data_IF_047592802133
#
_entry.id   IF_047592802133
#
_cell.length_a   1.000
_cell.length_b   1.000
_cell.length_c   1.000
_cell.angle_alpha   90.00
_cell.angle_beta   90.00
_cell.angle_gamma   90.00
#
_symmetry.space_group_name_H-M   'P 1'
#
loop_
_entity.id
_entity.type
_entity.pdbx_description
1 polymer ?
#
# COMPACT_ATOMS: atom_id res chain seq x y z
N UNK A 1 30.87 -2.34 15.66
CA UNK A 1 30.26 -1.62 14.88
C UNK A 1 29.12 -2.27 14.14
N UNK A 2 27.60 -2.08 14.60
CA UNK A 2 26.66 -2.85 13.60
C UNK A 2 26.70 -1.93 12.68
N UNK A 3 26.88 -2.05 11.66
CA UNK A 3 26.61 -1.20 10.34
C UNK A 3 24.91 -1.20 10.46
N UNK A 4 24.33 -0.04 10.43
CA UNK A 4 23.00 0.02 10.87
C UNK A 4 22.43 -0.61 9.37
N UNK A 5 21.25 -1.34 9.09
CA UNK A 5 20.40 -1.67 8.23
C UNK A 5 20.05 -0.50 7.29
N UNK A 6 19.98 0.84 7.71
CA UNK A 6 19.78 2.15 6.94
C UNK A 6 21.56 2.19 6.07
N UNK A 7 22.51 2.17 6.59
CA UNK A 7 23.65 1.90 5.84
C UNK A 7 23.98 1.07 4.65
N UNK A 8 23.19 0.07 4.76
CA UNK A 8 23.25 -0.98 3.91
C UNK A 8 21.90 -0.20 2.16
N UNK A 9 21.27 0.34 2.87
CA UNK A 9 20.04 1.28 2.31
C UNK A 9 21.06 2.51 1.31
N UNK A 10 21.31 2.90 2.01
CA UNK A 10 22.27 4.05 1.59
C UNK A 10 22.92 3.72 0.70
N UNK A 11 24.22 2.82 1.18
CA UNK A 11 24.99 2.29 0.03
C UNK A 11 24.42 1.12 -1.39
N UNK A 12 23.26 1.01 -1.11
CA UNK A 12 22.49 0.46 -2.47
C UNK A 12 22.60 1.08 -3.48
N UNK A 13 22.92 -0.15 -4.76
CA UNK A 13 23.13 0.94 -6.04
C UNK A 13 22.09 0.05 -6.96
N UNK A 14 21.19 0.68 -7.80
CA UNK A 14 20.60 0.29 -8.72
C UNK A 14 21.08 -0.39 -9.81
N UNK A 15 21.34 -1.67 -10.45
CA UNK A 15 21.33 -2.04 -11.76
C UNK A 15 20.11 -2.51 -12.58
N UNK A 16 20.06 -1.41 -13.74
CA UNK A 16 18.69 -1.61 -14.42
C UNK A 16 18.67 -2.75 -14.87
N UNK A 17 17.72 -3.43 -15.07
CA UNK A 17 17.46 -4.73 -15.10
C UNK A 17 17.87 -6.14 -14.82
N UNK A 18 18.46 -5.67 -13.86
CA UNK A 18 19.13 -6.83 -13.15
C UNK A 18 18.69 -6.61 -11.31
N UNK A 19 19.29 -5.66 -10.47
CA UNK A 19 18.53 -5.28 -9.64
C UNK A 19 18.27 -4.07 -9.65
N UNK A 20 16.79 -4.26 -8.84
CA UNK A 20 15.81 -2.94 -8.53
C UNK A 20 15.91 -2.26 -7.35
N UNK A 21 15.60 -1.30 -6.80
CA UNK A 21 15.55 -1.08 -5.17
C UNK A 21 14.43 -2.03 -4.85
N UNK A 22 13.13 -2.06 -5.36
CA UNK A 22 11.72 -2.32 -5.26
C UNK A 22 12.10 -3.80 -4.77
N UNK A 23 12.71 -4.63 -5.21
CA UNK A 23 13.14 -6.33 -5.12
C UNK A 23 13.29 -6.33 -3.57
N UNK A 24 14.87 -5.59 -3.60
CA UNK A 24 15.66 -5.60 -2.30
C UNK A 24 14.63 -4.83 -0.96
N UNK A 25 13.93 -3.96 -1.09
CA UNK A 25 13.06 -3.28 -0.60
C UNK A 25 11.99 -4.82 0.15
N UNK A 26 11.30 -5.15 -1.08
CA UNK A 26 10.45 -6.22 -0.50
C UNK A 26 10.76 -7.49 0.01
N UNK A 27 11.99 -7.86 -0.34
CA UNK A 27 12.75 -9.10 -0.09
C UNK A 27 13.16 -8.46 1.65
N UNK A 28 13.29 -7.74 2.32
CA UNK A 28 13.68 -7.02 3.02
C UNK A 28 13.43 -7.31 4.19
N UNK A 29 11.73 -6.40 3.44
CA UNK A 29 10.59 -6.39 4.32
C UNK A 29 10.27 -7.92 4.75
N UNK A 30 10.17 -8.52 3.62
CA UNK A 30 9.75 -10.08 3.74
C UNK A 30 10.59 -11.41 5.16
N UNK A 31 12.07 -10.50 4.97
CA UNK A 31 12.81 -11.27 6.02
C UNK A 31 13.00 -10.78 7.49
N UNK A 32 12.82 -9.20 7.51
CA UNK A 32 12.96 -8.93 8.72
C UNK A 32 11.27 -8.61 9.59
N UNK A 33 10.30 -8.26 8.46
CA UNK A 33 8.90 -8.17 9.06
C UNK A 33 7.78 -8.79 8.39
N UNK A 34 8.10 -9.99 7.92
CA UNK A 34 6.68 -10.49 7.40
C UNK A 34 5.18 -10.29 7.39
N UNK A 35 4.85 -9.96 8.77
CA UNK A 35 3.73 -9.25 8.14
C UNK A 35 3.29 -7.62 7.94
N UNK A 36 4.47 -6.90 7.42
CA UNK A 36 4.55 -6.12 6.68
C UNK A 36 4.48 -6.04 5.61
N UNK A 37 5.05 -6.93 5.07
CA UNK A 37 5.78 -7.60 3.82
C UNK A 37 4.17 -7.99 3.32
N UNK A 38 3.16 -9.25 4.58
CA UNK A 38 1.92 -9.57 3.32
C UNK A 38 1.01 -7.99 3.39
N UNK A 39 1.16 -7.59 4.46
CA UNK A 39 0.03 -6.41 4.39
C UNK A 39 0.51 -5.59 3.14
N UNK A 40 1.65 -5.08 2.27
CA UNK A 40 2.37 -4.38 1.69
C UNK A 40 1.35 -5.04 -0.07
N UNK A 41 2.23 -6.32 0.64
CA UNK A 41 1.28 -7.20 -0.77
C UNK A 41 -0.29 -7.11 -0.74
N UNK A 42 -1.04 -7.47 0.25
CA UNK A 42 -2.39 -7.06 0.48
C UNK A 42 -2.55 -5.93 -0.21
N UNK A 43 -2.44 -4.41 0.06
CA UNK A 43 -2.25 -3.34 -0.20
C UNK A 43 -2.18 -3.02 -1.75
N UNK A 44 -1.19 -3.91 -2.54
CA UNK A 44 -1.09 -3.53 -3.51
C UNK A 44 -1.88 -4.48 -4.62
N UNK A 45 -2.96 -5.62 -3.92
CA UNK A 45 -3.42 -6.27 -4.54
C UNK A 45 -5.34 -5.70 -4.74
N UNK A 46 -4.89 -5.16 -3.48
CA UNK A 46 -6.64 -4.54 -3.68
C UNK A 46 -6.50 -3.21 -4.79
N UNK A 47 -5.64 -2.13 -4.15
CA UNK A 47 -5.49 -0.96 -4.71
C UNK A 47 -5.42 -1.09 -6.48
N UNK A 48 -4.84 -1.86 -7.03
CA UNK A 48 -4.58 -2.95 -8.22
C UNK A 48 -5.89 -3.26 -8.89
N UNK A 49 -6.59 -3.85 -8.23
CA UNK A 49 -8.58 -4.58 -8.61
C UNK A 49 -9.33 -3.36 -8.29
N UNK A 50 -9.49 -2.55 -7.55
CA UNK A 50 -10.16 -1.30 -7.41
C UNK A 50 -9.88 -0.19 -8.48
N UNK A 51 -8.16 0.10 -8.89
CA UNK A 51 -7.76 0.30 -10.02
C UNK A 51 -8.54 -0.13 -11.16
N UNK A 52 -8.33 -1.18 -11.02
CA UNK A 52 -8.98 -1.57 -12.65
C UNK A 52 -11.15 -1.83 -12.50
N UNK A 53 -11.68 -1.75 -11.65
CA UNK A 53 -13.23 -0.69 -12.11
C UNK A 53 -12.55 0.14 -11.74
N UNK A 54 -12.06 1.17 -11.17
CA UNK A 54 -12.41 2.57 -11.51
C UNK A 54 -11.77 2.95 -12.72
N UNK A 55 -11.05 2.15 -13.63
CA UNK A 55 -10.72 2.44 -15.25
C UNK A 55 -12.36 2.18 -15.90
N UNK A 56 -12.76 0.80 -15.83
CA UNK A 56 -14.16 0.82 -16.01
C UNK A 56 -15.16 1.55 -15.57
N UNK A 57 -15.59 2.00 -14.69
CA UNK A 57 -16.35 2.93 -13.87
C UNK A 57 -16.30 4.61 -14.18
N UNK A 58 -15.09 5.13 -13.65
CA UNK A 58 -14.71 6.64 -14.13
C UNK A 58 -13.47 6.75 -14.48
N UNK A 59 -12.98 6.45 -15.60
CA UNK A 59 -11.50 6.42 -15.69
C UNK A 59 -11.15 8.47 -16.34
N UNK A 60 -12.29 9.17 -16.04
CA UNK A 60 -11.67 10.54 -15.90
C UNK A 60 -11.40 10.57 -14.92
N UNK A 61 -11.36 9.65 -13.34
CA UNK A 61 -10.48 10.61 -12.43
C UNK A 61 -9.23 10.05 -12.58
N UNK A 62 -9.03 9.25 -13.51
CA UNK A 62 -7.50 8.89 -13.43
C UNK A 62 -6.39 9.50 -14.71
N UNK A 63 -7.65 10.27 -15.54
CA UNK A 63 -6.66 11.66 -16.19
C UNK A 63 -5.60 12.10 -15.29
N UNK A 64 -3.96 12.29 -15.70
CA UNK A 64 -3.30 13.27 -14.95
C UNK A 64 -2.27 12.26 -14.27
N UNK A 65 -2.63 10.62 -14.13
CA UNK A 65 -1.58 9.88 -13.94
C UNK A 65 -1.47 9.33 -14.81
N UNK A 66 0.42 8.88 -14.68
CA UNK A 66 1.44 8.55 -15.57
C UNK A 66 1.23 10.04 -16.89
N UNK A 67 0.56 10.63 -16.48
CA UNK A 67 0.93 12.30 -17.39
C UNK A 67 -0.40 11.88 -18.61
N UNK A 68 -1.63 11.19 -18.53
CA UNK A 68 -2.27 10.77 -18.97
C UNK A 68 -3.28 12.66 -19.40
N UNK A 69 -3.74 12.83 -20.55
CA UNK A 69 -4.70 13.85 -20.71
C UNK A 69 -6.03 13.56 -21.11
N UNK A 70 -6.30 12.60 -21.43
CA UNK A 70 -7.58 12.04 -21.87
C UNK A 70 -7.90 10.86 -21.41
N UNK A 71 -9.67 10.68 -21.46
CA UNK A 71 -9.77 9.11 -20.71
C UNK A 71 -9.39 8.42 -22.18
N UNK A 72 -9.38 8.86 -23.44
CA UNK A 72 -8.78 7.23 -24.19
C UNK A 72 -7.66 7.13 -23.68
N UNK A 73 -6.92 7.94 -23.52
CA UNK A 73 -5.00 7.60 -22.89
C UNK A 73 -5.52 6.69 -21.93
N UNK A 74 -6.07 6.99 -20.64
CA UNK A 74 -6.43 5.95 -19.74
C UNK A 74 -6.73 4.56 -20.02
N UNK A 75 -7.77 4.66 -20.88
CA UNK A 75 -8.23 2.96 -21.42
C UNK A 75 -6.75 2.25 -22.26
N UNK A 76 -6.38 2.78 -23.45
CA UNK A 76 -5.43 2.32 -23.63
C UNK A 76 -3.96 2.00 -23.45
N UNK A 77 -4.03 2.81 -22.08
CA UNK A 77 -2.77 2.37 -20.89
C UNK A 77 -3.21 1.62 -19.55
N UNK A 78 -4.80 1.39 -19.93
CA UNK A 78 -5.09 0.35 -18.54
C UNK A 78 -4.20 -0.22 -17.81
N UNK A 79 -3.52 -1.32 -18.39
CA UNK A 79 -2.44 -2.42 -17.79
C UNK A 79 -1.29 -1.00 -17.12
N UNK A 80 -0.83 -0.49 -17.77
CA UNK A 80 0.27 0.51 -17.37
C UNK A 80 -0.09 0.68 -15.83
N UNK A 81 -1.47 1.69 -15.92
CA UNK A 81 -2.13 2.30 -14.82
C UNK A 81 -2.06 1.52 -13.65
N UNK A 82 -2.85 0.14 -13.93
CA UNK A 82 -3.03 -0.83 -13.03
C UNK A 82 -1.79 -1.53 -12.38
N UNK A 83 -0.79 -1.27 -13.12
CA UNK A 83 0.72 -1.99 -12.44
C UNK A 83 1.26 -0.79 -11.65
N UNK A 84 1.46 0.27 -12.41
CA UNK A 84 1.35 1.45 -11.39
C UNK A 84 1.04 1.42 -10.13
N UNK A 85 -0.35 1.61 -9.94
CA UNK A 85 -1.26 1.31 -9.39
C UNK A 85 -0.70 0.30 -7.83
N UNK A 86 -0.13 -0.90 -8.46
CA UNK A 86 -0.11 -2.05 -7.85
C UNK A 86 1.25 -1.71 -7.14
N UNK A 87 2.59 -1.53 -7.88
CA UNK A 87 3.83 -1.39 -7.70
C UNK A 87 3.81 0.02 -6.12
N UNK A 88 3.02 0.80 -6.66
CA UNK A 88 3.15 2.26 -5.80
C UNK A 88 2.98 1.65 -4.55
N UNK A 89 1.54 1.19 -4.60
CA UNK A 89 0.74 0.34 -3.20
C UNK A 89 1.91 -0.67 -2.63
N UNK A 90 2.37 -1.54 -3.13
CA UNK A 90 3.56 -2.78 -2.62
C UNK A 90 4.77 -1.35 -1.93
N UNK A 91 5.14 -0.49 -2.30
CA UNK A 91 5.88 0.47 -2.00
C UNK A 91 5.64 1.31 -0.65
N UNK A 92 4.20 1.92 -0.45
CA UNK A 92 3.89 3.12 0.30
C UNK A 92 4.26 2.63 1.88
N UNK A 93 4.92 1.98 2.17
CA UNK A 93 4.75 1.96 3.50
C UNK A 93 6.63 1.38 3.49
N UNK A 94 7.65 1.67 2.42
CA UNK A 94 8.56 1.78 2.28
C UNK A 94 9.84 2.21 3.71
N UNK A 95 9.24 3.52 4.42
CA UNK A 95 10.14 4.10 5.16
C UNK A 95 10.26 3.42 6.06
N UNK A 96 9.07 2.40 6.66
CA UNK A 96 9.00 1.44 7.58
C UNK A 96 10.44 0.75 7.99
N UNK A 97 11.26 0.46 6.72
CA UNK A 97 12.27 0.08 6.62
C UNK A 97 13.82 0.31 7.62
N UNK A 98 13.77 2.05 7.94
CA UNK A 98 14.37 2.61 8.77
C UNK A 98 14.22 2.27 9.97
N UNK A 99 12.87 2.15 10.55
CA UNK A 99 12.49 2.41 11.91
C UNK A 99 11.42 0.79 12.33
N UNK A 100 12.41 -0.46 11.47
CA UNK A 100 11.88 -1.67 11.60
C UNK A 100 11.83 -2.51 12.90
N UNK A 101 12.94 -2.04 13.92
CA UNK A 101 13.26 -2.04 15.43
C UNK A 101 12.04 -2.23 16.35
N UNK A 102 11.01 -0.33 15.94
CA UNK A 102 10.43 0.50 16.39
C UNK A 102 9.06 -0.90 16.15
N UNK A 103 8.67 -1.02 15.28
CA UNK A 103 7.51 -1.74 14.70
C UNK A 103 7.05 -3.06 15.43
N UNK A 104 8.71 -3.69 15.40
CA UNK A 104 8.79 -4.94 15.85
C UNK A 104 8.48 -5.62 17.21
N UNK A 105 7.49 -4.58 17.53
CA UNK A 105 7.28 -4.38 19.34
C UNK A 105 5.80 -5.24 19.23
N UNK A 106 5.95 -6.56 19.63
CA UNK A 106 4.80 -7.62 19.99
C UNK A 106 4.81 -7.63 21.33
N UNK A 107 3.16 -7.61 21.37
CA UNK A 107 2.74 -7.68 22.70
C UNK A 107 2.34 -7.01 23.89
N UNK A 108 2.74 -5.21 23.39
CA UNK A 108 1.78 -4.08 24.20
C UNK A 108 1.34 -3.21 23.01
N UNK A 109 1.22 -2.46 23.33
CA UNK A 109 0.91 -1.10 23.09
C UNK A 109 2.12 0.00 22.83
N UNK A 110 2.20 0.38 21.88
CA UNK A 110 3.39 1.45 21.17
C UNK A 110 3.35 2.74 22.05
N UNK A 111 3.99 3.38 22.86
CA UNK A 111 4.52 4.60 23.32
C UNK A 111 3.94 5.79 22.24
N UNK A 112 3.86 6.96 22.89
CA UNK A 112 3.05 8.59 21.78
C UNK A 112 4.38 8.34 20.90
N UNK A 113 6.03 8.01 21.86
CA UNK A 113 6.85 8.92 21.42
C UNK A 113 7.37 7.57 19.83
N UNK A 114 6.90 6.49 20.43
CA UNK A 114 7.01 5.58 19.10
C UNK A 114 6.41 5.57 18.09
N UNK A 115 4.47 5.82 18.56
CA UNK A 115 3.96 5.84 17.10
C UNK A 115 3.96 7.66 16.42
N UNK A 116 4.81 8.63 17.47
CA UNK A 116 5.20 9.90 16.56
C UNK A 116 6.61 9.20 15.91
N UNK A 117 7.37 8.21 15.96
CA UNK A 117 8.40 8.23 14.98
C UNK A 117 7.94 6.88 14.28
N UNK A 118 6.63 5.93 14.46
CA UNK A 118 5.99 5.73 13.23
C UNK A 118 5.45 6.55 12.29
N UNK A 119 4.95 7.91 12.58
CA UNK A 119 4.67 8.89 11.74
C UNK A 119 5.34 9.08 10.45
N UNK A 120 6.57 9.43 10.69
CA UNK A 120 7.70 9.39 9.75
C UNK A 120 8.10 8.72 8.64
N UNK A 121 7.54 7.58 8.83
CA UNK A 121 7.69 6.64 7.94
C UNK A 121 7.31 7.20 5.91
N UNK A 122 6.10 7.92 6.00
CA UNK A 122 6.00 8.65 4.36
C UNK A 122 7.04 9.54 3.93
N UNK A 123 7.54 10.22 4.80
CA UNK A 123 8.76 11.05 4.39
C UNK A 123 9.69 10.39 4.22
N UNK A 124 10.30 9.35 5.39
CA UNK A 124 11.49 8.51 5.17
C UNK A 124 11.12 7.64 3.65
N UNK A 125 9.80 7.15 3.41
CA UNK A 125 10.01 6.43 2.09
C UNK A 125 10.04 7.23 0.64
N UNK A 126 9.27 8.31 1.05
CA UNK A 126 9.51 9.19 -0.29
C UNK A 126 10.74 9.43 -0.50
N UNK A 127 11.70 9.71 0.70
CA UNK A 127 13.52 10.34 0.27
C UNK A 127 14.00 8.97 -0.12
N UNK A 128 13.33 7.59 0.34
CA UNK A 128 14.21 6.53 -0.09
C UNK A 128 14.07 6.19 -1.90
N UNK A 129 12.94 6.42 -1.75
CA UNK A 129 11.80 5.69 -2.93
C UNK A 129 12.76 6.91 -4.07
N UNK A 130 12.30 7.98 -4.43
CA UNK A 130 13.17 8.93 -4.99
C UNK A 130 14.61 9.18 -5.69
N UNK A 131 15.17 8.11 -4.79
CA UNK A 131 16.76 7.70 -4.47
C UNK A 131 16.47 6.91 -6.49
N UNK A 132 15.64 6.45 -6.33
CA UNK A 132 16.00 4.76 -7.45
C UNK A 132 15.17 4.85 -8.33
N UNK A 133 15.79 4.67 -9.43
CA UNK A 133 15.24 4.70 -10.79
C UNK A 133 14.01 3.95 -11.13
N UNK A 134 13.97 2.69 -10.49
CA UNK A 134 12.37 1.74 -10.26
C UNK A 134 11.35 2.44 -9.28
N UNK A 135 11.67 2.97 -8.55
CA UNK A 135 10.85 3.17 -7.66
C UNK A 135 10.56 4.90 -7.25
N UNK A 136 11.12 5.59 -8.29
CA UNK A 136 10.83 6.96 -7.67
C UNK A 136 9.86 7.92 -8.06
N UNK A 137 8.78 6.92 -9.21
CA UNK A 137 7.44 7.66 -9.89
C UNK A 137 6.28 7.45 -8.53
N UNK A 138 6.80 6.77 -7.58
CA UNK A 138 5.65 5.93 -6.11
C UNK A 138 6.53 6.85 -5.32
N UNK A 139 7.17 7.60 -5.00
CA UNK A 139 7.48 8.38 -4.13
C UNK A 139 6.43 9.49 -3.25
N UNK A 140 5.71 10.01 -4.22
CA UNK A 140 4.53 10.81 -3.59
C UNK A 140 3.63 9.96 -3.28
N UNK A 141 3.15 8.51 -3.80
CA UNK A 141 2.23 7.59 -3.25
C UNK A 141 2.58 7.41 -1.99
N UNK A 142 3.95 6.92 -1.51
CA UNK A 142 4.70 6.86 -0.29
C UNK A 142 4.44 7.94 1.10
N UNK A 143 4.70 9.09 0.12
CA UNK A 143 4.10 10.56 1.07
C UNK A 143 2.77 10.83 1.32
N UNK A 144 2.11 10.07 0.10
CA UNK A 144 0.61 10.79 0.56
C UNK A 144 -0.19 9.74 1.17
N UNK A 145 0.15 8.73 1.32
CA UNK A 145 -1.11 7.53 1.96
C UNK A 145 -2.13 7.22 3.14
N UNK A 146 -1.38 8.39 3.89
CA UNK A 146 -2.16 8.67 4.87
C UNK A 146 -2.81 9.82 5.42
N UNK A 147 -2.79 10.86 4.26
CA UNK A 147 -3.32 12.17 3.87
C UNK A 147 -4.62 11.83 3.88
N UNK A 148 -5.62 12.71 4.52
CA UNK A 148 -7.04 12.53 3.79
C UNK A 148 -7.63 13.20 2.76
N UNK A 149 -8.50 12.97 2.18
CA UNK A 149 -8.88 13.36 0.65
C UNK A 149 -9.45 15.14 0.79
N UNK A 150 -9.55 15.38 1.78
CA UNK A 150 -9.58 16.91 1.63
C UNK A 150 -8.64 17.68 2.38
N UNK A 151 -7.31 16.89 2.74
CA UNK A 151 -6.10 17.61 3.50
C UNK A 151 -6.40 18.43 4.78
N UNK A 152 -7.70 17.92 5.60
CA UNK A 152 -8.00 18.97 6.51
C UNK A 152 -7.03 17.48 7.71
N UNK A 153 -6.67 16.41 7.71
CA UNK A 153 -6.14 15.61 7.97
C UNK A 153 -5.30 14.29 7.86
N UNK A 154 -4.49 13.80 8.56
CA UNK A 154 -3.37 12.92 8.52
C UNK A 154 -1.95 13.40 8.26
N UNK A 155 -1.08 13.21 8.05
CA UNK A 155 0.23 13.08 7.88
C UNK A 155 0.59 12.62 6.78
N UNK A 156 2.34 13.33 6.26
CA UNK A 156 2.97 14.83 7.09
C UNK A 156 1.85 16.28 6.55
N UNK A 157 1.96 16.79 7.44
CA UNK A 157 1.05 17.86 7.40
C UNK A 157 0.91 18.74 6.61
N UNK A 158 2.51 19.17 6.06
CA UNK A 158 2.86 20.25 5.11
C UNK A 158 2.30 19.31 3.29
N UNK A 159 2.27 18.00 3.34
CA UNK A 159 1.80 17.27 2.06
C UNK A 159 0.46 17.33 1.60
N UNK A 160 0.41 18.67 0.38
CA UNK A 160 -1.02 18.76 -0.25
C UNK A 160 -1.03 17.90 -1.56
N UNK A 161 -1.80 16.58 -0.93
CA UNK A 161 -2.32 15.92 -2.20
C UNK A 161 -2.79 16.55 -3.47
N UNK A 162 -3.60 17.32 -3.02
CA UNK A 162 -4.08 17.56 -4.66
C UNK A 162 -3.43 18.35 -5.69
N UNK A 163 -1.98 18.43 -5.41
CA UNK A 163 -1.04 18.54 -6.44
C UNK A 163 -0.07 17.52 -7.11
N UNK A 164 -0.21 16.69 -6.40
CA UNK A 164 0.20 15.67 -6.74
C UNK A 164 -0.27 14.54 -7.90
N UNK A 165 0.14 14.37 -9.47
CA UNK A 165 -0.36 13.88 -10.31
C UNK A 165 -0.94 12.37 -10.12
N UNK A 166 -0.58 11.99 -8.67
CA UNK A 166 -0.76 10.16 -8.34
C UNK A 166 -2.17 10.77 -7.31
N UNK A 167 -2.87 12.05 -7.35
CA UNK A 167 -3.62 11.82 -5.69
C UNK A 167 -4.90 11.04 -6.00
N UNK A 168 -5.80 10.27 -7.25
CA UNK A 168 -6.21 9.64 -7.32
C UNK A 168 -5.42 7.95 -6.76
N UNK A 169 -4.46 7.44 -7.44
CA UNK A 169 -3.75 6.63 -6.81
C UNK A 169 -3.31 6.44 -5.11
N UNK A 170 -2.63 7.49 -4.52
CA UNK A 170 -2.82 8.13 -3.29
C UNK A 170 -4.39 7.59 -2.37
N UNK A 171 -5.71 8.07 -3.17
CA UNK A 171 -6.95 7.75 -2.08
C UNK A 171 -7.30 6.39 -2.06
N UNK A 172 -6.97 5.37 -3.55
CA UNK A 172 -6.69 4.08 -3.83
C UNK A 172 -5.99 3.23 -2.69
N UNK A 173 -4.51 3.74 -2.36
CA UNK A 173 -3.77 3.29 -1.66
C UNK A 173 -4.52 3.94 0.27
N UNK A 174 -4.60 5.05 0.19
CA UNK A 174 -5.64 4.89 1.74
C UNK A 174 -6.63 4.55 2.16
N UNK A 175 -6.93 4.06 0.96
CA UNK A 175 -8.25 3.24 1.41
C UNK A 175 -8.18 1.76 1.43
N UNK A 176 -6.94 1.21 0.46
CA UNK A 176 -6.62 -0.07 0.44
C UNK A 176 -5.94 -0.39 2.02
N UNK A 177 -5.06 0.58 2.12
CA UNK A 177 -3.92 0.55 3.60
C UNK A 177 -5.21 0.25 4.71
N UNK A 178 -6.19 1.06 4.81
CA UNK A 178 -7.20 1.24 6.09
C UNK A 178 -8.03 0.38 5.68
N UNK A 179 -8.02 -0.72 4.68
CA UNK A 179 -8.84 -1.85 4.62
C UNK A 179 -9.24 -3.01 5.29
N UNK A 180 -7.07 -3.14 4.77
CA UNK A 180 -6.29 -4.08 5.07
C UNK A 180 -6.19 -4.18 6.33
N UNK A 181 -5.55 -3.09 7.01
CA UNK A 181 -5.61 -2.95 8.38
C UNK A 181 -6.76 -3.32 9.15
N UNK A 182 -7.82 -2.67 9.12
CA UNK A 182 -9.25 -2.44 9.91
C UNK A 182 -9.57 -4.08 9.78
N UNK A 183 -9.18 -5.07 8.72
CA UNK A 183 -9.81 -6.07 8.51
C UNK A 183 -9.02 -7.46 8.51
N UNK A 184 -7.44 -7.51 9.11
CA UNK A 184 -6.44 -8.37 9.18
C UNK A 184 -6.97 -9.06 10.70
N UNK A 185 -7.60 -10.15 10.75
CA UNK A 185 -8.11 -11.26 11.83
C UNK A 185 -6.61 -12.22 11.70
N UNK A 186 -5.06 -12.52 11.06
CA UNK A 186 -4.51 -12.85 11.10
C UNK A 186 -2.91 -12.36 11.50
N UNK A 187 -2.46 -11.70 10.96
CA UNK A 187 -1.34 -10.62 10.91
C UNK A 187 -1.86 -9.72 12.78
N UNK A 188 -2.95 -9.28 12.66
CA UNK A 188 -3.23 -8.56 14.13
C UNK A 188 -3.81 -9.08 15.31
N UNK A 189 -3.35 -10.52 15.23
CA UNK A 189 -4.09 -11.39 16.43
C UNK A 189 -4.46 -10.59 17.51
N UNK A 190 -4.55 -9.39 17.82
CA UNK A 190 -5.22 -8.96 19.41
C UNK A 190 -6.36 -8.32 19.33
N UNK A 191 -6.87 -8.61 17.43
CA UNK A 191 -8.24 -7.54 17.78
C UNK A 191 -8.99 -8.59 16.93
N UNK A 192 -10.68 -8.58 17.02
CA UNK A 192 -11.19 -9.35 16.33
C UNK A 192 -11.39 -8.44 14.54
N UNK A 193 -11.06 -9.14 13.78
CA UNK A 193 -10.80 -7.77 12.32
C UNK A 193 -12.36 -7.30 11.97
N UNK A 194 -12.36 -6.24 11.74
CA UNK A 194 -13.48 -5.89 10.64
C UNK A 194 -13.89 -6.60 9.72
N UNK A 195 -15.61 -6.67 9.69
CA UNK A 195 -15.56 -7.45 7.89
C UNK A 195 -15.20 -6.22 7.10
N UNK A 196 -15.62 -6.73 6.36
CA UNK A 196 -15.95 -5.73 4.71
C UNK A 196 -16.88 -4.60 5.01
N UNK A 197 -18.07 -5.17 5.22
CA UNK A 197 -19.57 -4.22 5.59
C UNK A 197 -19.30 -3.17 6.57
N UNK A 198 -18.43 -3.73 7.84
CA UNK A 198 -18.30 -2.81 8.73
C UNK A 198 -17.27 -1.43 8.25
N UNK A 199 -16.31 -2.23 7.65
CA UNK A 199 -15.16 -1.13 6.61
C UNK A 199 -15.82 -0.21 6.03
N UNK A 200 -17.03 -0.67 5.19
CA UNK A 200 -18.10 0.23 3.81
C UNK A 200 -18.72 1.26 4.84
N UNK A 201 -18.91 0.92 6.26
CA UNK A 201 -20.17 1.85 6.79
C UNK A 201 -19.30 3.00 7.06
N UNK A 202 -18.05 2.77 7.91
CA UNK A 202 -16.86 4.10 7.89
C UNK A 202 -16.07 4.39 6.86
N UNK A 203 -16.34 3.74 5.70
CA UNK A 203 -15.82 4.37 4.75
C UNK A 203 -16.94 5.61 4.13
N UNK A 204 -18.00 5.17 4.52
CA UNK A 204 -19.07 5.94 3.69
C UNK A 204 -19.32 6.81 4.97
N UNK A 205 -19.28 6.84 5.81
CA UNK A 205 -19.50 8.30 7.48
C UNK A 205 -18.70 9.28 6.90
N UNK A 206 -17.10 8.67 6.30
CA UNK A 206 -15.58 9.53 5.92
C UNK A 206 -15.58 10.23 5.19
N UNK A 207 -16.69 9.77 3.88
CA UNK A 207 -16.47 10.36 2.64
C UNK A 207 -16.43 11.65 2.33
N UNK A 208 -16.03 12.33 1.89
CA UNK A 208 -15.91 13.41 1.34
C UNK A 208 -14.63 14.38 2.41
N UNK A 209 -14.08 13.35 3.56
CA UNK A 209 -13.10 14.71 3.94
C UNK A 209 -12.37 13.39 4.12
N UNK A 210 -12.21 11.77 5.14
CA UNK A 210 -10.70 11.49 4.96
C UNK A 210 -10.69 10.48 3.62
N UNK A 211 -11.96 9.80 3.34
CA UNK A 211 -12.10 9.38 2.10
C UNK A 211 -12.49 10.01 0.81
N UNK A 212 -11.88 9.96 -0.54
CA UNK A 212 -12.51 10.61 -1.73
C UNK A 212 -14.22 9.54 -1.60
N UNK A 213 -15.06 10.79 -1.88
CA UNK A 213 -16.51 9.95 -2.33
C UNK A 213 -16.87 9.56 -3.26
N UNK A 214 -15.84 9.29 -4.45
CA UNK A 214 -15.93 8.50 -5.31
C UNK A 214 -16.22 6.64 -5.19
N UNK A 215 -14.88 6.51 -3.85
CA UNK A 215 -14.74 5.27 -3.49
C UNK A 215 -16.02 4.33 -3.11
N UNK A 216 -16.81 5.57 -2.38
CA UNK A 216 -18.35 4.81 -1.92
C UNK A 216 -18.87 3.86 -3.16
N UNK A 217 -18.92 4.53 -4.17
CA UNK A 217 -19.81 4.46 -5.72
C UNK A 217 -18.97 2.83 -6.22
N UNK A 218 -17.69 3.16 -5.89
CA UNK A 218 -16.58 2.22 -6.56
C UNK A 218 -17.29 0.97 -5.75
N UNK A 219 -17.44 0.93 -4.33
CA UNK A 219 -18.13 -0.47 -3.83
C UNK A 219 -19.12 -0.83 -3.64
N UNK A 220 -20.40 0.26 -4.83
CA UNK A 220 -21.46 0.05 -4.97
C UNK A 220 -21.73 -1.16 -6.18
N UNK A 221 -20.60 -1.46 -6.78
CA UNK A 221 -20.08 -2.10 -7.72
C UNK A 221 -20.33 -3.65 -7.03
N UNK A 222 -21.31 -4.69 -7.25
CA UNK A 222 -21.23 -6.16 -7.10
C UNK A 222 -19.45 -6.55 -7.27
N UNK A 223 -19.30 -6.74 -8.83
CA UNK A 223 -18.50 -7.48 -9.32
C UNK A 223 -17.10 -6.94 -8.22
N UNK A 224 -16.77 -5.60 -8.45
CA UNK A 224 -15.90 -5.05 -7.19
C UNK A 224 -15.86 -5.19 -5.66
N UNK A 225 -17.30 -5.28 -5.16
CA UNK A 225 -17.21 -6.24 -3.85
C UNK A 225 -16.78 -7.90 -3.80
N UNK A 226 -17.38 -8.42 -4.51
CA UNK A 226 -17.03 -9.73 -4.79
C UNK A 226 -15.23 -10.12 -4.54
N UNK A 227 -14.56 -9.24 -5.81
CA UNK A 227 -13.62 -9.88 -5.57
C UNK A 227 -12.05 -8.87 -4.60
N UNK A 228 -12.77 -8.42 -4.00
CA UNK A 228 -12.03 -7.42 -3.12
C UNK A 228 -12.86 -8.05 -1.32
N UNK A 229 -13.72 -8.99 -1.20
CA UNK A 229 -14.06 -9.41 -0.36
C UNK A 229 -12.99 -10.72 -0.58
N UNK A 230 -13.05 -11.35 -1.71
CA UNK A 230 -12.29 -12.79 -2.00
C UNK A 230 -10.73 -12.52 -1.55
N UNK A 231 -10.23 -11.41 -2.01
CA UNK A 231 -8.84 -11.25 -1.76
C UNK A 231 -8.76 -10.92 -0.23
N UNK A 232 -9.48 -10.05 0.42
CA UNK A 232 -9.47 -10.02 2.09
C UNK A 232 -9.28 -11.04 3.02
N UNK A 233 -9.93 -12.36 2.25
CA UNK A 233 -10.00 -13.63 2.93
C UNK A 233 -9.24 -14.54 2.56
N UNK A 234 -9.64 -15.13 1.30
CA UNK A 234 -8.56 -16.08 0.14
C UNK A 234 -7.29 -15.50 0.35
N UNK A 235 -7.42 -14.81 -0.53
CA UNK A 235 -6.00 -13.72 -0.94
C UNK A 235 -4.94 -13.86 0.08
N UNK A 236 -5.51 -13.15 1.33
CA UNK A 236 -4.86 -12.65 2.49
C UNK A 236 -4.04 -14.32 3.10
N UNK A 237 -4.82 -15.29 2.97
CA UNK A 237 -4.46 -16.21 3.60
C UNK A 237 -2.98 -16.94 2.62
N UNK A 238 -3.39 -16.77 0.79
CA UNK A 238 -2.77 -17.13 0.73
C UNK A 238 -1.55 -16.68 0.72
N UNK A 239 -1.58 -15.40 0.92
CA UNK A 239 -0.52 -14.38 0.69
C UNK A 239 0.41 -14.83 2.32
N UNK A 240 0.02 -14.75 3.03
CA UNK A 240 0.90 -15.55 4.44
C UNK A 240 1.29 -16.92 4.45
N UNK A 241 0.73 -17.51 3.57
CA UNK A 241 1.09 -19.09 3.34
C UNK A 241 2.68 -18.96 2.81
N UNK A 242 2.28 -18.15 1.10
CA UNK A 242 3.13 -17.84 -0.11
C UNK A 242 4.58 -17.14 0.97
N UNK A 243 4.53 -16.33 1.52
CA UNK A 243 5.07 -15.16 2.54
C UNK A 243 6.31 -16.71 3.20
N UNK A 244 5.57 -17.52 4.00
CA UNK A 244 6.60 -18.30 4.81
C UNK A 244 6.75 -19.21 3.86
N UNK A 245 6.19 -19.45 2.76
CA UNK A 245 7.29 -20.71 1.75
C UNK A 245 8.37 -19.86 1.23
N UNK A 246 8.01 -18.89 0.85
CA UNK A 246 9.53 -17.69 0.15
C UNK A 246 10.72 -17.72 1.35
N UNK A 247 10.59 -17.44 3.00
CA UNK A 247 11.26 -17.49 3.68
C UNK A 247 12.08 -18.76 4.23
N UNK A 248 11.46 -19.97 3.76
CA UNK A 248 11.62 -21.23 4.12
C UNK A 248 12.68 -22.12 2.88
N UNK A 249 12.38 -21.21 1.86
CA UNK A 249 13.06 -21.80 0.56
C UNK A 249 12.41 -23.43 0.01
N UNK A 250 10.98 -23.33 0.39
CA UNK A 250 10.31 -24.84 0.14
C UNK A 250 9.20 -24.31 -1.03
N UNK A 251 9.16 -25.06 -1.96
CA UNK A 251 8.66 -25.20 -2.65
C UNK A 251 6.73 -25.50 -2.41
N UNK A 252 6.31 -24.81 -2.91
CA UNK A 252 4.62 -24.47 -2.45
C UNK A 252 3.95 -25.77 -2.87
N UNK A 253 3.91 -26.98 -1.89
CA UNK A 253 3.30 -28.28 -1.64
C UNK A 253 2.25 -27.26 -1.77
N UNK A 254 1.08 -27.74 -2.95
CA UNK A 254 -0.51 -27.74 -2.72
C UNK A 254 -1.13 -28.42 -1.58
N UNK A 255 -1.16 -27.29 -0.23
CA UNK A 255 -1.84 -28.28 0.80
C UNK A 255 -3.39 -28.24 0.33
N UNK A 256 -3.77 -29.05 0.15
CA UNK A 256 -5.57 -29.48 -0.16
C UNK A 256 -6.14 -29.45 1.40
N UNK A 257 -6.47 -28.15 1.64
CA UNK A 257 -7.67 -28.15 2.79
C UNK A 257 -8.94 -28.43 2.26
#
# INVERSE_FOLDING_TARGET
>A
MLESYVDVIERFREIPDVLCFEEMLLQSLAALHPPTYVHSVMVGQLTKCMCIHLIRLKPQLLVGVLRTKTVWEVQERKDEIADFAYHAALCHDAGKIAIIDTIFVYGRKLTEMEFALIKTHPETGYELLSRYASTREYADVALGHHKWYDNSGGYPEDFDTSKSSAKTIIDLVQCADCMDAATDNIGRSYNKGKTLNEFLTELSEGAGNRYAPWLVELFADKTAFDEIELLLTKGRRHNYRRTYYLLRNMQEQTVYF
#
